data_IF_377375119826
#
_entry.id   IF_377375119826
#
_cell.length_a   1.000
_cell.length_b   1.000
_cell.length_c   1.000
_cell.angle_alpha   90.00
_cell.angle_beta   90.00
_cell.angle_gamma   90.00
#
_symmetry.space_group_name_H-M   'P 1'
#
loop_
_entity.id
_entity.type
_entity.pdbx_description
1 polymer ?
#
# COMPACT_ATOMS: atom_id res chain seq x y z
N UNK A 1 -13.38 36.66 23.89
CA UNK A 1 -13.47 35.58 25.39
C UNK A 1 -12.34 34.21 24.97
N UNK A 2 -11.62 34.42 25.74
CA UNK A 2 -10.47 33.50 25.76
C UNK A 2 -10.73 32.50 26.27
N UNK A 3 -11.68 31.75 27.04
CA UNK A 3 -12.20 30.57 27.28
C UNK A 3 -12.98 30.13 26.14
N UNK A 4 -13.85 30.20 25.56
CA UNK A 4 -14.73 30.10 24.61
C UNK A 4 -13.53 29.76 23.02
N UNK A 5 -12.78 30.14 23.11
CA UNK A 5 -11.91 29.98 21.94
C UNK A 5 -11.02 28.62 22.00
N UNK A 6 -10.38 28.61 23.53
CA UNK A 6 -9.97 27.71 23.68
C UNK A 6 -10.73 26.04 23.79
N UNK A 7 -12.09 26.45 24.35
CA UNK A 7 -12.83 25.27 23.92
C UNK A 7 -13.29 25.00 22.95
N UNK A 8 -13.36 26.45 22.08
CA UNK A 8 -13.87 25.87 20.81
C UNK A 8 -12.31 24.94 19.56
N UNK A 9 -10.92 25.48 20.42
CA UNK A 9 -10.12 24.70 20.25
C UNK A 9 -9.84 23.25 20.15
N UNK A 10 -10.06 22.75 21.79
CA UNK A 10 -9.91 21.75 21.91
C UNK A 10 -10.66 21.06 21.70
N UNK A 11 -12.67 21.12 21.52
CA UNK A 11 -13.52 20.59 20.93
C UNK A 11 -12.55 19.71 18.84
N UNK A 12 -12.01 20.99 18.84
CA UNK A 12 -11.76 20.96 17.46
C UNK A 12 -10.09 19.76 17.38
N UNK A 13 -9.34 20.21 17.98
CA UNK A 13 -8.34 18.89 18.41
C UNK A 13 -8.70 17.33 18.17
N UNK A 14 -10.01 17.36 19.32
CA UNK A 14 -10.45 16.41 19.96
C UNK A 14 -11.03 15.29 18.41
N UNK A 15 -12.18 15.88 17.99
CA UNK A 15 -12.88 15.69 16.55
C UNK A 15 -11.79 15.47 16.09
N UNK A 16 -10.74 15.47 15.58
CA UNK A 16 -9.54 15.51 14.70
C UNK A 16 -8.90 14.28 14.88
N UNK A 17 -8.67 14.13 16.37
CA UNK A 17 -8.10 12.75 17.16
C UNK A 17 -8.82 11.65 16.97
N UNK A 18 -10.38 11.80 17.08
CA UNK A 18 -11.29 10.70 17.12
C UNK A 18 -11.45 10.58 15.44
N UNK A 19 -11.49 11.07 14.69
CA UNK A 19 -11.26 11.12 12.84
C UNK A 19 -10.11 10.46 12.64
N UNK A 20 -8.95 10.26 12.82
CA UNK A 20 -7.63 10.09 12.75
C UNK A 20 -7.58 8.32 13.11
N UNK A 21 -8.06 8.05 14.63
CA UNK A 21 -7.67 6.92 15.37
C UNK A 21 -8.75 5.96 14.41
N UNK A 22 -10.26 6.64 14.19
CA UNK A 22 -11.09 5.42 13.42
C UNK A 22 -10.81 5.25 12.07
N UNK A 23 -10.13 6.14 11.16
CA UNK A 23 -9.60 5.60 9.96
C UNK A 23 -8.55 5.11 10.07
N UNK A 24 -7.42 4.99 11.01
CA UNK A 24 -6.19 4.32 11.42
C UNK A 24 -6.93 2.49 11.34
N UNK A 25 -7.88 2.20 12.62
CA UNK A 25 -8.33 1.26 13.16
C UNK A 25 -9.03 0.49 11.93
N UNK A 26 -10.09 1.07 10.84
CA UNK A 26 -10.43 0.44 10.02
C UNK A 26 -9.66 -0.02 8.92
N UNK A 27 -8.91 0.80 8.77
CA UNK A 27 -8.12 0.65 7.55
C UNK A 27 -7.13 -0.95 7.78
N UNK A 28 -6.54 -0.96 9.14
CA UNK A 28 -5.90 -2.21 9.76
C UNK A 28 -6.35 -3.27 9.82
N UNK A 29 -8.24 -2.74 10.41
CA UNK A 29 -8.82 -4.45 9.99
C UNK A 29 -9.39 -4.54 8.89
N UNK A 30 -9.28 -3.78 7.65
CA UNK A 30 -9.65 -4.33 6.37
C UNK A 30 -8.13 -4.40 5.31
N UNK A 31 -6.83 -4.46 5.54
CA UNK A 31 -6.11 -5.61 5.34
C UNK A 31 -5.66 -6.39 5.73
N UNK A 32 -6.16 -7.37 6.64
CA UNK A 32 -6.36 -8.18 7.06
C UNK A 32 -7.08 -8.90 6.11
N UNK A 33 -8.62 -8.76 5.93
CA UNK A 33 -9.35 -9.22 4.85
C UNK A 33 -8.69 -9.24 3.21
N UNK A 34 -8.50 -8.27 2.89
CA UNK A 34 -7.58 -7.90 1.58
C UNK A 34 -6.50 -8.62 1.69
N UNK A 35 -5.64 -9.14 2.31
CA UNK A 35 -4.42 -9.47 2.11
C UNK A 35 -4.77 -11.32 2.04
N UNK A 36 -5.94 -11.52 2.50
CA UNK A 36 -6.51 -12.64 2.42
C UNK A 36 -6.86 -12.78 0.99
N UNK A 37 -7.49 -12.45 0.22
CA UNK A 37 -8.18 -11.92 -0.80
C UNK A 37 -7.25 -12.01 -2.13
N UNK A 38 -6.06 -11.53 -2.02
CA UNK A 38 -4.88 -10.99 -2.96
C UNK A 38 -4.28 -12.91 -2.82
N UNK A 39 -3.84 -12.83 -1.62
CA UNK A 39 -2.90 -14.12 -1.24
C UNK A 39 -4.07 -15.35 -1.71
N UNK A 40 -5.32 -15.72 -1.31
CA UNK A 40 -5.87 -16.71 -2.14
C UNK A 40 -6.23 -16.33 -3.61
N UNK A 41 -6.53 -15.53 -4.42
CA UNK A 41 -6.60 -15.42 -5.31
C UNK A 41 -5.46 -15.49 -6.19
N UNK A 42 -4.19 -15.82 -5.47
CA UNK A 42 -3.06 -15.80 -6.35
C UNK A 42 -2.80 -17.16 -6.21
N UNK A 43 -3.34 -18.11 -4.85
CA UNK A 43 -2.62 -19.60 -5.26
C UNK A 43 -3.81 -19.92 -6.17
N UNK A 44 -4.90 -19.62 -6.45
CA UNK A 44 -5.99 -19.88 -7.25
C UNK A 44 -5.43 -19.98 -8.58
N UNK A 45 -4.96 -18.35 -9.33
CA UNK A 45 -4.17 -18.25 -10.10
C UNK A 45 -3.12 -19.63 -10.74
N UNK A 46 -1.82 -20.07 -9.28
CA UNK A 46 -1.31 -20.94 -10.32
C UNK A 46 -1.74 -22.45 -10.49
N UNK A 47 -3.38 -22.75 -9.88
CA UNK A 47 -3.85 -23.82 -10.60
C UNK A 47 -4.42 -24.23 -11.58
N UNK A 48 -5.08 -25.27 -11.93
CA UNK A 48 -5.43 -25.54 -12.88
C UNK A 48 -7.31 -25.02 -12.84
N UNK A 49 -7.20 -23.64 -14.06
CA UNK A 49 -8.50 -22.63 -13.98
C UNK A 49 -8.86 -23.00 -15.65
N UNK A 50 -9.99 -22.94 -15.91
CA UNK A 50 -10.58 -22.20 -17.36
C UNK A 50 -9.86 -21.14 -17.62
N UNK A 51 -10.02 -20.60 -18.99
CA UNK A 51 -9.52 -19.10 -19.25
C UNK A 51 -10.49 -18.19 -18.53
N UNK A 52 -11.96 -18.31 -18.65
CA UNK A 52 -12.96 -17.33 -18.21
C UNK A 52 -12.84 -17.67 -16.70
N UNK A 53 -12.37 -18.62 -15.73
CA UNK A 53 -12.19 -18.79 -14.72
C UNK A 53 -10.61 -17.96 -14.02
N UNK A 54 -9.99 -18.30 -14.68
CA UNK A 54 -8.78 -17.31 -14.84
C UNK A 54 -8.67 -15.91 -15.13
N UNK A 55 -9.88 -15.35 -16.34
CA UNK A 55 -10.21 -13.76 -16.12
C UNK A 55 -10.61 -13.47 -14.96
N UNK A 56 -11.60 -14.16 -14.40
CA UNK A 56 -12.44 -13.76 -13.12
C UNK A 56 -11.03 -13.66 -12.00
N UNK A 57 -10.51 -14.52 -11.71
CA UNK A 57 -9.85 -14.44 -10.57
C UNK A 57 -8.45 -13.51 -10.35
N UNK A 58 -8.05 -12.94 -12.13
CA UNK A 58 -7.58 -11.91 -11.83
C UNK A 58 -8.01 -10.37 -12.07
N UNK A 59 -9.28 -10.22 -12.22
CA UNK A 59 -10.14 -9.40 -11.98
C UNK A 59 -10.60 -8.59 -10.34
N UNK A 60 -10.48 -10.52 -9.46
CA UNK A 60 -10.73 -10.70 -8.24
C UNK A 60 -9.26 -9.47 -7.56
N UNK A 61 -8.05 -10.06 -8.12
CA UNK A 61 -6.97 -10.09 -7.51
C UNK A 61 -6.55 -8.65 -7.41
N UNK A 62 -6.52 -8.31 -9.11
CA UNK A 62 -6.60 -6.78 -9.56
C UNK A 62 -7.14 -5.36 -8.16
N UNK A 63 -8.49 -6.06 -8.44
CA UNK A 63 -9.87 -5.39 -7.52
C UNK A 63 -9.29 -4.84 -5.89
N UNK A 64 -8.81 -6.17 -5.30
CA UNK A 64 -8.27 -6.63 -3.97
C UNK A 64 -6.74 -5.14 -4.14
N UNK A 65 -6.15 -5.63 -5.15
CA UNK A 65 -4.96 -4.77 -4.52
C UNK A 65 -5.45 -3.34 -4.70
N UNK A 66 -6.20 -3.25 -5.80
CA UNK A 66 -6.95 -1.50 -6.29
C UNK A 66 -7.11 -0.77 -4.93
N UNK A 67 -8.19 -1.46 -4.16
CA UNK A 67 -8.64 -1.59 -2.95
C UNK A 67 -8.02 -1.53 -1.85
N UNK A 68 -7.10 -2.16 -1.52
CA UNK A 68 -5.89 -1.97 -0.82
C UNK A 68 -4.95 -0.20 -1.07
N UNK A 69 -4.53 -0.31 -2.24
CA UNK A 69 -4.09 0.91 -2.34
C UNK A 69 -4.96 2.05 -2.04
N UNK A 70 -6.05 2.48 -2.32
CA UNK A 70 -7.13 3.20 -1.97
C UNK A 70 -7.49 3.25 -0.68
N UNK A 71 -7.37 2.76 0.40
CA UNK A 71 -7.31 2.76 1.68
C UNK A 71 -5.96 3.21 2.47
N UNK A 72 -4.94 2.78 1.63
CA UNK A 72 -3.94 3.27 1.93
C UNK A 72 -3.78 4.89 1.50
N UNK A 73 -3.80 5.16 0.80
CA UNK A 73 -4.18 6.93 0.09
C UNK A 73 -5.43 7.55 1.24
N UNK A 74 -5.70 7.07 1.50
CA UNK A 74 -7.02 7.64 2.88
C UNK A 74 -6.43 8.05 3.93
N UNK A 75 -5.53 6.61 4.35
CA UNK A 75 -4.39 7.13 5.89
C UNK A 75 -3.70 8.43 4.86
N UNK A 76 -2.88 8.23 4.39
CA UNK A 76 -2.07 8.67 3.77
C UNK A 76 -2.83 10.50 3.58
N UNK A 77 -4.01 10.36 3.35
CA UNK A 77 -4.61 11.75 3.33
C UNK A 77 -4.89 12.12 4.76
N UNK A 78 -5.40 11.61 5.80
CA UNK A 78 -5.69 11.56 7.07
C UNK A 78 -4.69 11.99 7.61
N UNK A 79 -3.50 11.83 7.36
CA UNK A 79 -1.78 12.21 7.83
C UNK A 79 -1.44 13.35 7.13
N UNK A 80 -1.98 13.24 5.90
CA UNK A 80 -1.10 14.81 5.44
C UNK A 80 -2.10 16.10 6.35
N UNK A 81 -3.62 15.90 6.72
CA UNK A 81 -4.37 16.66 7.77
C UNK A 81 -3.76 17.16 8.51
N UNK A 82 -2.55 16.54 8.91
CA UNK A 82 -1.08 16.61 9.79
C UNK A 82 0.17 16.70 9.64
N UNK A 83 0.87 18.03 9.64
CA UNK A 83 2.09 18.35 9.14
C UNK A 83 3.18 17.47 9.45
N UNK A 84 2.86 16.25 9.83
CA UNK A 84 3.57 15.23 10.41
C UNK A 84 3.52 14.05 9.62
N UNK A 85 4.24 13.74 8.10
CA UNK A 85 4.71 12.82 7.73
C UNK A 85 6.01 12.49 8.33
N UNK A 86 5.95 11.38 9.24
CA UNK A 86 6.84 10.68 10.04
C UNK A 86 7.39 9.82 8.97
N UNK A 87 8.45 9.75 8.67
CA UNK A 87 9.04 8.42 7.95
C UNK A 87 9.73 7.33 9.01
N UNK A 88 8.94 6.48 9.17
CA UNK A 88 9.60 4.86 9.44
C UNK A 88 10.41 4.03 8.96
N UNK A 89 12.00 4.74 9.04
CA UNK A 89 13.32 3.95 8.02
C UNK A 89 13.48 2.21 8.99
N UNK A 90 13.61 1.36 8.73
CA UNK A 90 14.09 0.42 8.38
C UNK A 90 15.23 -0.47 7.63
N UNK A 91 15.72 -1.27 8.34
CA UNK A 91 16.92 -2.39 7.94
C UNK A 91 15.98 -2.97 6.55
N UNK A 92 16.04 -2.95 5.55
CA UNK A 92 15.89 -3.32 4.11
C UNK A 92 16.76 -4.22 3.56
N UNK A 93 16.35 -5.56 2.68
CA UNK A 93 17.58 -6.23 2.21
C UNK A 93 17.14 -5.30 0.35
N UNK A 94 18.02 -4.63 -0.01
CA UNK A 94 17.66 -3.86 -1.38
C UNK A 94 17.49 -4.40 -3.02
N UNK A 95 18.29 -5.73 -2.53
CA UNK A 95 18.02 -6.27 -3.81
C UNK A 95 16.89 -7.20 -3.70
N UNK A 96 16.44 -7.51 -2.46
CA UNK A 96 15.17 -8.30 -2.55
C UNK A 96 14.15 -7.29 -3.00
N UNK A 97 14.22 -5.98 -2.29
CA UNK A 97 13.47 -5.18 -2.85
C UNK A 97 13.03 -4.55 -4.58
N UNK A 98 14.47 -4.60 -4.79
CA UNK A 98 14.36 -4.13 -6.54
C UNK A 98 14.13 -5.15 -7.34
N UNK A 99 14.16 -6.68 -6.83
CA UNK A 99 13.46 -7.89 -7.42
C UNK A 99 11.98 -8.30 -7.69
N UNK A 100 11.41 -7.82 -6.18
CA UNK A 100 9.83 -7.32 -6.20
C UNK A 100 9.52 -6.13 -7.33
N UNK A 101 9.74 -5.00 -6.94
CA UNK A 101 9.66 -4.24 -8.23
C UNK A 101 9.62 -4.33 -9.58
N UNK A 102 10.86 -5.29 -9.86
CA UNK A 102 11.45 -5.93 -11.44
C UNK A 102 10.24 -6.89 -11.74
N UNK A 103 9.48 -7.50 -10.72
CA UNK A 103 8.61 -8.45 -11.12
C UNK A 103 7.29 -7.78 -11.55
N UNK A 104 6.73 -7.52 -10.69
CA UNK A 104 5.50 -6.21 -10.16
C UNK A 104 5.48 -5.69 -11.79
N UNK A 105 6.61 -4.70 -12.23
CA UNK A 105 6.80 -3.73 -13.60
C UNK A 105 6.81 -4.84 -14.76
N UNK A 106 7.43 -6.03 -14.53
CA UNK A 106 7.37 -6.56 -15.77
C UNK A 106 5.76 -7.09 -15.63
N UNK A 107 5.03 -7.83 -14.93
CA UNK A 107 3.98 -8.28 -14.91
C UNK A 107 2.91 -7.17 -15.21
N UNK A 108 2.92 -5.32 -15.20
CA UNK A 108 2.44 -4.41 -15.65
C UNK A 108 2.69 -4.07 -16.97
N UNK A 109 3.81 -4.21 -17.34
CA UNK A 109 4.25 -4.08 -18.99
C UNK A 109 3.66 -4.87 -19.53
N UNK A 110 3.81 -6.28 -19.20
CA UNK A 110 3.13 -7.73 -20.12
C UNK A 110 1.80 -7.79 -20.66
N UNK A 111 0.97 -7.19 -19.46
CA UNK A 111 -0.26 -7.25 -19.19
C UNK A 111 -0.87 -5.68 -20.37
N UNK A 112 0.09 -4.75 -20.71
CA UNK A 112 0.09 -3.75 -21.70
C UNK A 112 0.48 -4.26 -22.98
N UNK A 113 1.14 -5.08 -23.25
CA UNK A 113 2.12 -5.61 -24.65
C UNK A 113 3.36 -4.63 -24.65
N UNK A 114 3.79 -4.21 -23.14
CA UNK A 114 4.87 -3.58 -23.59
C UNK A 114 6.26 -4.19 -23.18
N UNK A 115 7.27 -3.88 -23.22
CA UNK A 115 8.65 -3.98 -23.16
C UNK A 115 9.19 -3.71 -21.68
N UNK A 116 9.55 -4.61 -20.78
CA UNK A 116 10.38 -3.79 -19.73
C UNK A 116 11.37 -4.37 -19.38
N UNK A 117 12.96 -3.51 -19.19
CA UNK A 117 14.19 -4.05 -18.59
C UNK A 117 14.67 -3.19 -17.85
N UNK A 118 15.32 -3.52 -16.74
CA UNK A 118 15.63 -3.19 -15.54
C UNK A 118 17.47 -3.60 -15.80
N UNK A 119 18.08 -2.58 -15.93
CA UNK A 119 19.59 -2.35 -16.24
C UNK A 119 20.33 -2.42 -14.66
N UNK A 120 20.99 -3.24 -13.86
CA UNK A 120 21.51 -2.05 -12.86
C UNK A 120 23.08 -2.15 -13.61
N UNK A 121 23.52 -0.78 -13.00
CA UNK A 121 25.32 0.10 -13.54
C UNK A 121 26.12 -0.44 -12.54
N UNK A 122 25.88 -0.88 -11.44
CA UNK A 122 26.22 -1.23 -10.21
C UNK A 122 25.79 -2.44 -9.22
N UNK A 123 26.66 -2.78 -8.46
CA UNK A 123 26.35 -3.85 -7.73
C UNK A 123 25.13 -2.86 -6.65
N UNK A 124 24.32 -3.62 -6.21
CA UNK A 124 23.38 -2.78 -4.77
C UNK A 124 23.85 -2.89 -3.92
N UNK A 125 23.51 -2.38 -2.94
CA UNK A 125 24.08 -2.53 -1.35
C UNK A 125 23.00 -3.68 -0.86
N UNK A 126 23.79 -4.27 0.05
CA UNK A 126 22.47 -5.97 0.10
C UNK A 126 21.35 -5.70 1.17
N UNK A 127 22.34 -4.00 2.12
CA UNK A 127 20.95 -3.41 3.19
C UNK A 127 20.95 -1.64 2.65
N UNK A 128 19.90 -1.14 2.97
CA UNK A 128 19.40 -0.06 3.10
C UNK A 128 18.82 0.43 4.13
N UNK A 129 18.56 1.64 5.28
CA UNK A 129 17.57 1.94 6.00
C UNK A 129 16.79 2.99 4.97
N UNK A 130 15.62 2.67 5.08
CA UNK A 130 14.56 3.59 4.22
C UNK A 130 13.00 2.60 4.97
N UNK A 131 12.03 3.92 4.74
CA UNK A 131 10.93 3.54 4.98
C UNK A 131 10.17 2.79 3.17
N UNK A 132 10.17 1.58 3.65
CA UNK A 132 9.61 0.81 2.21
C UNK A 132 8.96 0.84 1.16
N UNK A 133 7.55 1.68 2.56
CA UNK A 133 6.12 1.59 1.92
C UNK A 133 6.15 3.00 1.06
N UNK A 134 7.06 3.75 1.41
CA UNK A 134 7.30 5.31 0.79
C UNK A 134 8.31 5.11 -0.46
N UNK A 135 9.28 4.21 -0.18
CA UNK A 135 10.20 3.89 -1.33
C UNK A 135 9.28 3.24 -2.88
N UNK A 136 8.78 2.08 -2.34
CA UNK A 136 8.02 1.31 -3.32
C UNK A 136 6.81 2.52 -4.27
#
# INVERSE_FOLDING_TARGET
>A
DITERKRHEESLEKASRDKTTFISTISHELRTPLNGIVGLSRMLLDSQLTEEQRKHMQTINVSAITLGNIFNDIIDMDKFDRRKLELLPAPLNFEDFVAEIESISALMAEQKGLRFDLERLSDLPKAIEVDATRLR
#
